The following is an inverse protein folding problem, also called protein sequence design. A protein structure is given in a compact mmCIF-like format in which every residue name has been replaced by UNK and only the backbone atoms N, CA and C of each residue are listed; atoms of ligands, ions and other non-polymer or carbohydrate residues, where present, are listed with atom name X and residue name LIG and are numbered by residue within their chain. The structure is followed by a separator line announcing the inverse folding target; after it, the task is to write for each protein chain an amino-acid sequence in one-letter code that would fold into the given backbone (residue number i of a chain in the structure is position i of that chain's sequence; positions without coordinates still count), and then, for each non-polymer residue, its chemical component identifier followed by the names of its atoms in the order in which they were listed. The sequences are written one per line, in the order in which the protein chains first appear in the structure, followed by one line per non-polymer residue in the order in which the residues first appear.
data_IF_125547765750
#
_entry.id   IF_125547765750
#
_cell.length_a   1.000
_cell.length_b   1.000
_cell.length_c   1.000
_cell.angle_alpha   90.00
_cell.angle_beta   90.00
_cell.angle_gamma   90.00
#
_symmetry.space_group_name_H-M   'P 1'
#
loop_
_entity.id
_entity.type
_entity.pdbx_description
1 polymer ?
#
# COMPACT_ATOMS: atom_id res chain seq x y z
N UNK A 1 19.44 16.60 -31.03
CA UNK A 1 19.38 15.20 -30.26
C UNK A 1 19.09 16.23 -28.74
N UNK A 2 18.24 15.86 -28.32
CA UNK A 2 17.32 16.05 -26.91
C UNK A 2 16.82 15.73 -26.53
N UNK A 3 17.25 14.86 -25.49
CA UNK A 3 17.10 13.45 -24.66
C UNK A 3 15.75 14.01 -23.72
N UNK A 4 14.63 13.23 -24.56
CA UNK A 4 13.52 13.60 -23.52
C UNK A 4 13.62 13.28 -21.63
N UNK A 5 13.70 14.10 -21.12
CA UNK A 5 13.70 13.67 -19.77
C UNK A 5 12.12 13.12 -19.23
N UNK A 6 12.50 11.79 -18.59
CA UNK A 6 11.21 11.03 -18.27
C UNK A 6 10.67 11.94 -16.95
N UNK A 7 9.69 12.66 -17.23
CA UNK A 7 9.17 12.94 -16.11
C UNK A 7 9.29 12.00 -15.05
N UNK A 8 9.77 11.75 -13.88
CA UNK A 8 9.36 10.73 -12.83
C UNK A 8 8.54 11.72 -11.99
N UNK A 9 7.42 10.45 -11.58
CA UNK A 9 6.03 11.28 -10.95
C UNK A 9 6.54 10.60 -9.55
N UNK A 10 6.77 12.28 -9.07
CA UNK A 10 6.81 12.35 -7.58
C UNK A 10 6.08 12.27 -6.70
N UNK A 11 4.68 11.60 -6.83
CA UNK A 11 3.68 11.29 -5.89
C UNK A 11 3.90 9.60 -5.34
N UNK A 12 5.13 9.14 -5.96
CA UNK A 12 5.21 7.50 -6.14
C UNK A 12 6.14 7.43 -4.97
N UNK A 13 7.37 8.54 -4.77
CA UNK A 13 8.43 8.19 -3.75
C UNK A 13 7.71 8.97 -2.14
N UNK A 14 7.07 9.45 -2.03
CA UNK A 14 6.59 9.94 -0.79
C UNK A 14 5.64 8.90 -0.16
N UNK A 15 5.29 7.62 -0.56
CA UNK A 15 4.66 6.97 0.35
C UNK A 15 5.58 5.18 0.12
N UNK A 16 6.49 5.16 -0.17
CA UNK A 16 7.28 4.12 -0.94
C UNK A 16 8.70 4.39 0.20
N UNK A 17 8.54 4.88 1.40
CA UNK A 17 9.95 5.02 2.10
C UNK A 17 10.20 3.95 3.23
N UNK A 18 9.50 2.82 3.36
CA UNK A 18 9.58 1.67 4.54
C UNK A 18 11.17 1.37 4.24
N UNK A 19 11.94 0.74 3.23
CA UNK A 19 13.31 0.73 2.98
C UNK A 19 14.40 1.29 4.40
N UNK A 20 13.88 2.65 4.55
CA UNK A 20 14.65 3.25 5.47
C UNK A 20 13.89 3.33 6.74
N UNK A 21 12.80 2.49 7.12
CA UNK A 21 12.03 2.57 8.57
C UNK A 21 13.41 1.70 9.67
N UNK A 22 13.77 1.90 10.67
CA UNK A 22 15.07 1.42 11.16
C UNK A 22 14.07 0.17 11.68
N UNK A 23 14.16 -1.45 11.22
CA UNK A 23 14.13 -2.62 11.97
C UNK A 23 14.38 -2.73 13.28
N UNK A 24 15.01 -1.24 14.08
CA UNK A 24 15.93 -1.65 15.50
C UNK A 24 14.80 -0.19 15.80
N UNK A 25 14.75 -0.12 17.32
CA UNK A 25 14.37 0.84 18.13
C UNK A 25 15.37 1.85 18.14
N UNK A 26 15.28 2.93 17.33
CA UNK A 26 16.01 4.13 17.51
C UNK A 26 16.61 4.43 18.84
N UNK A 27 17.67 4.56 19.13
CA UNK A 27 18.49 5.80 20.30
C UNK A 27 17.55 6.86 20.33
N UNK A 28 17.29 7.32 21.70
CA UNK A 28 16.32 8.74 22.28
C UNK A 28 16.81 9.22 22.02
N UNK A 29 15.85 10.47 21.73
CA UNK A 29 16.70 11.93 21.22
C UNK A 29 17.29 12.87 22.18
N UNK A 30 18.70 13.47 22.14
CA UNK A 30 19.19 14.05 22.25
C UNK A 30 18.26 15.22 22.88
N UNK A 31 18.68 15.24 24.09
CA UNK A 31 17.47 16.10 25.37
C UNK A 31 17.29 17.62 25.20
N UNK A 32 15.82 17.73 24.49
CA UNK A 32 15.17 19.50 23.77
C UNK A 32 15.89 20.47 24.77
N UNK A 33 16.93 20.67 24.30
CA UNK A 33 16.97 22.31 25.12
C UNK A 33 15.87 22.96 24.99
N UNK A 34 15.06 23.41 25.76
CA UNK A 34 14.03 24.08 25.64
C UNK A 34 14.12 25.23 25.01
N UNK A 35 14.04 25.12 23.32
CA UNK A 35 13.72 26.03 21.97
C UNK A 35 12.42 26.42 22.60
N UNK A 36 12.38 27.91 22.92
CA UNK A 36 11.51 28.69 23.25
C UNK A 36 10.02 28.49 22.23
N UNK A 37 9.22 28.06 22.48
CA UNK A 37 7.85 27.81 21.83
C UNK A 37 7.74 28.60 20.70
N UNK A 38 8.54 28.06 19.26
CA UNK A 38 8.67 28.87 18.90
C UNK A 38 7.24 29.34 17.76
N UNK A 39 6.29 30.11 18.07
CA UNK A 39 5.41 30.37 17.53
C UNK A 39 4.50 30.51 16.37
N UNK A 40 5.73 30.52 14.90
CA UNK A 40 5.59 30.61 13.91
C UNK A 40 6.31 29.33 13.33
N UNK A 41 6.32 29.50 12.11
CA UNK A 41 6.01 28.22 10.73
C UNK A 41 7.92 28.85 10.25
N UNK A 42 8.20 30.28 10.18
CA UNK A 42 9.11 30.79 9.63
C UNK A 42 10.16 30.81 10.94
N UNK A 43 10.08 30.86 12.10
CA UNK A 43 11.18 30.54 12.97
C UNK A 43 11.27 29.27 13.17
N UNK A 44 10.60 28.13 13.26
CA UNK A 44 10.27 26.98 13.15
C UNK A 44 11.64 26.17 12.66
N UNK A 45 10.97 26.70 10.88
CA UNK A 45 12.51 26.33 9.46
C UNK A 45 13.30 26.97 9.10
N UNK A 46 13.44 28.05 10.39
CA UNK A 46 14.88 28.88 10.27
C UNK A 46 16.19 28.33 10.22
N UNK A 47 16.24 27.22 10.90
CA UNK A 47 17.71 26.52 11.06
C UNK A 47 18.15 25.55 9.79
N UNK A 48 16.51 25.04 9.00
CA UNK A 48 17.07 24.36 7.56
C UNK A 48 16.92 24.63 6.48
N UNK A 49 16.55 26.38 6.87
CA UNK A 49 16.10 27.06 5.55
C UNK A 49 17.31 26.87 4.44
N UNK A 50 18.31 26.87 4.80
CA UNK A 50 19.95 26.27 3.65
C UNK A 50 19.86 25.26 3.19
N UNK A 51 19.28 24.07 3.86
CA UNK A 51 19.21 22.81 3.97
C UNK A 51 18.24 22.04 2.90
N UNK A 52 16.79 23.18 2.75
CA UNK A 52 16.33 22.44 2.06
C UNK A 52 16.14 23.67 0.73
N UNK A 53 16.09 23.24 0.01
CA UNK A 53 15.96 24.04 -1.89
C UNK A 53 14.60 24.63 -1.52
N UNK A 54 14.55 26.11 -1.90
CA UNK A 54 13.05 26.53 -2.18
C UNK A 54 11.88 26.87 -0.79
N UNK A 55 12.65 26.34 0.09
CA UNK A 55 11.68 26.05 1.58
C UNK A 55 10.92 27.27 2.11
N UNK A 56 11.47 28.57 1.86
CA UNK A 56 11.18 29.42 2.17
C UNK A 56 9.12 30.11 1.23
N UNK A 57 9.62 29.88 0.44
CA UNK A 57 8.68 30.16 -1.04
C UNK A 57 7.46 29.37 -0.74
N UNK A 58 7.84 27.20 -0.31
CA UNK A 58 6.85 26.59 -0.22
C UNK A 58 6.53 27.19 1.48
N UNK A 59 7.06 27.69 1.92
CA UNK A 59 6.32 27.96 4.11
C UNK A 59 5.81 29.32 3.66
N UNK A 60 5.99 30.05 2.78
CA UNK A 60 4.65 31.42 2.23
C UNK A 60 3.59 30.44 1.68
N UNK A 61 3.77 29.69 0.72
CA UNK A 61 2.38 28.90 0.31
C UNK A 61 1.88 28.21 1.10
N UNK A 62 2.41 27.75 2.37
CA UNK A 62 1.38 26.95 3.37
C UNK A 62 0.50 27.95 3.90
N UNK A 63 1.31 28.89 3.96
CA UNK A 63 0.67 29.93 5.47
C UNK A 63 -0.44 30.60 4.39
N UNK A 64 0.13 30.88 3.37
CA UNK A 64 -1.40 31.20 1.90
C UNK A 64 -2.38 30.39 2.12
N UNK A 65 -2.68 29.40 2.09
CA UNK A 65 -3.32 28.04 2.32
C UNK A 65 -4.41 27.67 3.51
N UNK A 66 -3.33 28.34 4.33
CA UNK A 66 -3.95 27.86 6.11
C UNK A 66 -4.48 29.19 6.32
N UNK A 67 -4.90 30.00 6.08
CA UNK A 67 -5.10 31.87 6.89
C UNK A 67 -6.39 31.39 7.44
N UNK A 68 -7.26 30.17 7.34
CA UNK A 68 -8.76 29.88 8.32
C UNK A 68 -8.14 28.15 8.23
N UNK A 69 -7.85 27.89 9.51
CA UNK A 69 -7.62 26.92 9.94
C UNK A 69 -8.78 26.39 10.83
N UNK A 70 -8.65 24.98 10.76
CA UNK A 70 -10.01 24.87 11.65
C UNK A 70 -9.53 23.67 13.10
N UNK A 71 -10.19 22.65 13.43
CA UNK A 71 -9.37 22.26 14.69
C UNK A 71 -9.03 22.67 15.90
N UNK A 72 -9.05 23.91 16.29
CA UNK A 72 -8.37 24.72 16.82
C UNK A 72 -6.90 25.08 16.77
N UNK A 73 -6.43 25.04 15.79
CA UNK A 73 -5.05 24.99 14.99
C UNK A 73 -4.94 26.29 14.84
N UNK A 74 -3.87 27.16 15.23
CA UNK A 74 -3.13 28.14 14.42
C UNK A 74 -2.90 28.19 12.70
N UNK A 75 -2.57 29.45 12.25
CA UNK A 75 -2.61 29.30 10.92
C UNK A 75 -1.15 28.49 10.91
N UNK A 76 -0.07 28.92 11.74
CA UNK A 76 1.36 28.12 11.35
C UNK A 76 1.20 27.02 11.99
N UNK A 77 0.48 26.29 12.91
CA UNK A 77 0.11 24.73 12.98
C UNK A 77 -0.54 24.09 11.92
N UNK A 78 -1.70 24.26 11.29
CA UNK A 78 -2.38 24.08 9.74
C UNK A 78 -1.17 23.96 8.72
N UNK A 79 -0.60 25.20 9.01
CA UNK A 79 0.94 25.64 7.67
C UNK A 79 1.52 24.09 8.05
N UNK A 80 2.43 24.02 8.96
CA UNK A 80 3.12 22.93 9.36
C UNK A 80 2.97 21.33 8.63
N UNK A 81 1.50 21.41 9.17
CA UNK A 81 0.83 19.95 8.48
C UNK A 81 0.62 19.98 6.73
N UNK A 82 0.09 21.34 6.47
CA UNK A 82 0.29 21.57 4.89
C UNK A 82 1.49 21.34 4.17
N UNK A 83 3.00 21.49 4.79
CA UNK A 83 4.00 21.93 4.50
C UNK A 83 4.22 20.24 4.18
N UNK A 84 4.39 19.66 5.24
CA UNK A 84 4.61 18.02 5.38
C UNK A 84 3.69 17.21 4.25
N UNK A 85 2.76 17.99 4.09
CA UNK A 85 2.22 17.16 2.74
C UNK A 85 2.04 17.40 1.71
N UNK A 86 2.87 18.67 1.42
CA UNK A 86 2.61 19.68 -0.23
C UNK A 86 3.47 18.52 -1.11
N UNK A 87 3.66 18.69 -2.25
CA UNK A 87 3.94 18.45 -3.15
C UNK A 87 5.47 19.50 -3.65
N UNK A 88 6.30 18.76 -3.84
CA UNK A 88 7.55 19.56 -4.24
C UNK A 88 7.84 18.96 -5.27
N UNK A 89 9.00 19.42 -6.18
CA UNK A 89 8.83 19.16 -7.56
C UNK A 89 10.69 18.32 -7.37
N UNK A 90 11.01 18.99 -6.15
CA UNK A 90 12.68 18.24 -6.23
C UNK A 90 12.57 17.08 -5.47
N UNK A 91 12.04 16.41 -5.79
CA UNK A 91 11.66 14.96 -5.11
C UNK A 91 12.36 14.38 -4.06
N UNK A 92 13.66 13.87 -3.74
CA UNK A 92 14.61 13.49 -2.82
C UNK A 92 15.51 14.95 -2.31
N UNK A 93 15.27 15.73 -2.78
CA UNK A 93 15.70 17.18 -1.87
C UNK A 93 14.40 17.77 -1.02
N UNK A 94 13.22 17.76 -1.09
CA UNK A 94 12.03 17.65 -0.58
C UNK A 94 12.09 18.06 0.84
N UNK A 95 11.23 18.86 1.41
CA UNK A 95 11.20 19.13 2.69
C UNK A 95 10.73 17.88 3.20
N UNK A 96 9.75 17.05 3.13
CA UNK A 96 9.17 15.75 3.58
C UNK A 96 10.22 14.69 3.48
N UNK A 97 10.90 14.68 2.33
CA UNK A 97 12.10 13.72 2.37
C UNK A 97 12.92 13.60 3.24
N UNK A 98 13.52 14.48 3.11
CA UNK A 98 15.21 15.16 4.04
C UNK A 98 14.37 14.92 5.95
N UNK A 99 13.40 15.38 6.21
CA UNK A 99 12.77 15.36 7.42
C UNK A 99 12.39 14.13 7.81
N UNK A 100 11.57 13.49 6.68
CA UNK A 100 11.59 11.63 7.19
C UNK A 100 12.83 10.95 7.11
N UNK A 101 13.99 11.28 6.64
CA UNK A 101 15.12 10.56 6.54
C UNK A 101 15.83 11.15 7.54
N UNK A 102 16.11 12.58 8.03
CA UNK A 102 16.66 12.63 9.34
C UNK A 102 16.11 12.21 10.52
N UNK A 103 14.86 11.71 10.51
CA UNK A 103 14.10 11.21 11.83
C UNK A 103 14.42 9.94 11.96
N UNK A 104 14.40 8.68 10.71
CA UNK A 104 14.60 7.61 10.76
C UNK A 104 16.22 7.53 10.82
N UNK A 105 16.97 8.29 10.78
CA UNK A 105 18.64 8.24 11.43
C UNK A 105 18.90 7.76 12.10
N UNK A 106 19.68 6.84 12.51
CA UNK A 106 20.38 6.31 13.43
C UNK A 106 20.90 7.39 14.23
N UNK A 107 21.88 8.14 13.76
CA UNK A 107 22.56 9.33 14.42
C UNK A 107 21.48 9.92 14.22
N UNK A 108 20.40 10.39 15.57
CA UNK A 108 19.69 11.20 16.31
C UNK A 108 20.17 12.70 15.77
N UNK A 109 21.46 13.66 15.72
CA UNK A 109 22.11 14.65 15.66
C UNK A 109 21.57 15.14 14.41
N UNK A 110 21.25 14.70 13.31
CA UNK A 110 20.99 15.02 12.27
C UNK A 110 19.36 15.16 11.92
N UNK A 111 18.94 15.27 13.07
CA UNK A 111 17.25 15.58 13.53
C UNK A 111 16.94 17.13 14.24
N UNK A 112 18.30 17.12 15.10
CA UNK A 112 18.36 18.64 15.85
C UNK A 112 18.05 20.11 14.70
N UNK A 113 18.52 20.11 13.95
CA UNK A 113 18.21 21.26 12.95
C UNK A 113 16.96 21.24 12.69
N UNK A 114 15.69 19.99 12.90
CA UNK A 114 14.55 20.18 12.62
C UNK A 114 13.65 20.22 13.81
N UNK A 115 14.11 19.88 14.93
CA UNK A 115 13.71 20.26 16.35
C UNK A 115 12.38 21.71 16.24
N UNK A 116 12.25 22.55 16.10
CA UNK A 116 11.99 23.96 16.27
C UNK A 116 10.31 23.43 15.33
N UNK A 117 10.76 22.83 14.29
CA UNK A 117 9.46 22.23 13.21
C UNK A 117 8.98 21.46 14.06
N UNK A 118 9.77 20.34 13.94
CA UNK A 118 9.05 18.92 14.68
C UNK A 118 8.41 19.19 15.98
N UNK A 119 8.63 20.11 16.76
CA UNK A 119 7.65 20.70 17.98
C UNK A 119 6.23 21.22 17.20
N UNK A 120 6.59 21.87 16.77
CA UNK A 120 4.98 22.86 15.81
C UNK A 120 4.25 21.57 15.52
N UNK A 121 5.07 20.55 14.91
CA UNK A 121 4.01 19.99 14.09
C UNK A 121 3.54 18.55 15.03
N UNK A 122 4.32 18.49 16.18
CA UNK A 122 3.32 17.56 17.08
C UNK A 122 2.35 18.85 17.78
N UNK A 123 2.55 19.43 18.06
CA UNK A 123 1.77 20.48 18.78
C UNK A 123 0.55 20.74 17.74
N UNK A 124 0.72 20.65 16.85
CA UNK A 124 -0.80 20.86 15.96
C UNK A 124 -1.11 19.38 15.57
N UNK A 125 -0.82 17.97 15.60
CA UNK A 125 -1.23 16.70 15.42
C UNK A 125 -1.77 16.55 16.65
N UNK A 126 -1.22 16.78 18.08
CA UNK A 126 -1.66 16.89 18.88
C UNK A 126 -3.59 17.50 19.26
N UNK A 127 -3.58 18.16 18.62
CA UNK A 127 -4.93 19.06 18.62
C UNK A 127 -6.04 18.42 17.66
N UNK A 128 -5.33 17.93 16.81
CA UNK A 128 -6.34 16.59 15.77
C UNK A 128 -7.43 16.10 16.35
N UNK A 129 -8.75 15.67 15.91
CA UNK A 129 -9.45 14.78 16.86
C UNK A 129 -9.02 13.25 16.14
N UNK A 130 -9.03 12.96 17.13
CA UNK A 130 -8.61 10.97 17.23
C UNK A 130 -9.73 10.27 16.16
N UNK A 131 -9.45 9.36 15.23
CA UNK A 131 -10.12 8.78 14.26
C UNK A 131 -9.66 7.62 14.43
N UNK A 132 -10.45 6.56 15.29
CA UNK A 132 -10.36 5.21 14.69
C UNK A 132 -10.69 4.11 13.17
N UNK A 133 -9.87 4.19 12.59
CA UNK A 133 -9.90 3.95 10.98
C UNK A 133 -9.00 2.96 10.55
N UNK A 134 -9.37 1.86 9.90
CA UNK A 134 -8.32 1.33 8.93
C UNK A 134 -7.41 1.92 7.81
N UNK A 135 -6.27 2.23 8.25
CA UNK A 135 -5.73 2.89 7.14
C UNK A 135 -4.98 1.71 6.52
N UNK A 136 -4.40 2.42 4.92
CA UNK A 136 -3.35 1.24 4.24
C UNK A 136 -2.37 2.34 3.76
N UNK A 137 -1.47 1.74 3.48
CA UNK A 137 0.10 2.16 2.89
C UNK A 137 0.61 1.64 2.32
N UNK A 138 0.51 1.98 0.65
CA UNK A 138 1.80 0.88 0.00
C UNK A 138 2.59 1.14 -0.53
N UNK A 139 3.99 0.16 -0.60
CA UNK A 139 5.02 -0.06 0.00
C UNK A 139 5.72 -0.32 -1.41
N UNK A 140 6.86 0.35 -2.56
CA UNK A 140 7.40 -0.53 -3.67
C UNK A 140 8.91 -0.35 -2.94
N UNK A 141 8.96 -1.98 -1.90
CA UNK A 141 10.08 -2.78 -1.47
C UNK A 141 10.25 -3.80 -2.84
N UNK A 142 11.23 -4.11 -2.73
CA UNK A 142 11.35 -5.46 -3.97
C UNK A 142 11.49 -6.36 -2.67
N UNK A 143 10.84 -7.04 -2.22
CA UNK A 143 10.59 -7.94 -1.12
C UNK A 143 11.65 -9.14 -1.26
N UNK A 144 11.87 -9.60 -2.12
CA UNK A 144 13.12 -10.64 -2.99
C UNK A 144 14.52 -10.11 -2.31
N UNK A 145 15.36 -9.23 -2.00
CA UNK A 145 16.17 -8.83 -1.23
C UNK A 145 16.16 -9.00 -0.56
N UNK A 146 15.19 -8.40 0.66
CA UNK A 146 15.61 -9.12 1.74
C UNK A 146 15.62 -10.64 2.48
N UNK A 147 14.72 -11.28 1.86
CA UNK A 147 14.78 -12.86 2.06
C UNK A 147 15.34 -13.87 2.01
N UNK A 148 16.67 -13.08 0.96
CA UNK A 148 17.77 -13.83 -0.03
C UNK A 148 18.85 -13.47 2.03
N UNK A 149 18.94 -12.74 3.01
CA UNK A 149 19.86 -12.73 3.67
C UNK A 149 19.26 -13.69 4.85
N UNK A 150 18.38 -14.19 5.24
CA UNK A 150 17.97 -15.21 6.16
C UNK A 150 17.69 -16.73 5.59
N UNK A 151 19.37 -17.29 5.86
CA UNK A 151 19.18 -18.73 5.75
C UNK A 151 18.69 -19.17 6.58
N UNK A 152 17.02 -19.89 6.25
CA UNK A 152 16.25 -20.68 7.28
C UNK A 152 17.08 -22.30 7.62
N UNK A 153 17.47 -22.08 8.73
CA UNK A 153 17.74 -23.68 9.19
C UNK A 153 17.12 -24.73 9.08
N UNK A 154 17.58 -25.84 8.84
CA UNK A 154 16.62 -27.00 8.29
C UNK A 154 15.71 -27.64 9.68
N UNK A 155 14.49 -27.68 9.49
CA UNK A 155 12.95 -28.10 10.49
C UNK A 155 13.73 -29.29 10.95
N UNK A 156 13.55 -29.42 12.59
CA UNK A 156 13.93 -30.96 13.31
C UNK A 156 12.62 -31.79 12.80
N UNK A 157 13.44 -32.57 12.57
CA UNK A 157 12.71 -34.12 12.01
C UNK A 157 11.49 -34.76 13.01
N UNK A 158 10.31 -34.66 12.42
CA UNK A 158 9.08 -35.52 13.35
C UNK A 158 10.19 -36.73 14.18
N UNK A 159 8.97 -36.51 15.55
CA UNK A 159 9.06 -37.65 16.30
C UNK A 159 7.50 -37.79 17.02
N UNK A 160 6.80 -39.11 16.55
CA UNK A 160 6.00 -39.08 16.72
C UNK A 160 5.50 -40.25 18.13
N UNK A 161 4.05 -39.15 18.97
CA UNK A 161 4.08 -40.39 20.38
C UNK A 161 2.75 -39.59 20.22
N UNK A 162 1.65 -40.87 21.15
CA UNK A 162 0.10 -40.72 21.04
C UNK A 162 -0.22 -40.72 22.93
N UNK A 163 -1.71 -40.44 22.53
CA UNK A 163 -2.87 -40.99 23.64
C UNK A 163 -3.32 -39.88 24.59
N UNK A 164 -4.89 -40.28 23.88
CA UNK A 164 -5.63 -40.13 25.17
C UNK A 164 -6.68 -39.03 26.26
N UNK A 165 -7.84 -38.83 25.93
CA UNK A 165 -9.24 -38.77 26.44
C UNK A 165 -9.46 -37.92 27.65
N UNK A 166 -10.52 -37.59 27.15
CA UNK A 166 -11.56 -36.79 27.77
C UNK A 166 -11.81 -35.70 28.31
N UNK A 167 -13.11 -34.50 28.10
CA UNK A 167 -14.11 -34.12 28.41
C UNK A 167 -13.77 -32.95 28.66
N UNK A 168 -14.47 -31.85 27.78
CA UNK A 168 -15.91 -31.19 28.87
C UNK A 168 -16.36 -29.92 28.09
N UNK A 169 -17.93 -29.97 27.32
CA UNK A 169 -18.55 -29.24 26.40
C UNK A 169 -18.10 -28.05 27.52
N UNK A 170 -17.71 -26.63 26.35
CA UNK A 170 -17.93 -25.50 27.09
C UNK A 170 -17.81 -24.92 25.69
N UNK A 171 -19.59 -24.87 25.21
CA UNK A 171 -18.85 -23.55 23.77
C UNK A 171 -18.85 -22.13 24.05
N UNK A 172 -17.82 -21.84 24.09
CA UNK A 172 -17.60 -20.24 23.51
C UNK A 172 -16.82 -20.76 22.23
N UNK A 173 -17.78 -20.43 21.42
CA UNK A 173 -17.43 -19.97 19.35
C UNK A 173 -16.62 -18.57 19.70
N UNK A 174 -14.80 -18.53 20.62
CA UNK A 174 -14.32 -17.63 19.71
C UNK A 174 -13.94 -17.59 18.74
N UNK A 175 -15.07 -17.50 17.46
CA UNK A 175 -14.87 -16.84 16.20
C UNK A 175 -13.85 -15.91 16.13
N UNK A 176 -12.80 -16.40 16.11
CA UNK A 176 -11.32 -16.22 15.73
C UNK A 176 -11.09 -16.11 14.27
N UNK A 177 -12.01 -15.16 13.78
CA UNK A 177 -12.16 -14.82 11.89
C UNK A 177 -10.64 -14.65 11.75
N UNK A 178 -9.45 -14.49 12.28
CA UNK A 178 -8.57 -14.16 11.42
C UNK A 178 -8.55 -13.65 9.91
N UNK A 179 -9.35 -13.16 9.37
CA UNK A 179 -10.12 -13.11 8.22
C UNK A 179 -8.86 -13.22 6.90
N UNK A 180 -8.66 -14.06 6.13
CA UNK A 180 -7.91 -13.47 5.09
C UNK A 180 -8.48 -12.64 3.81
N UNK A 181 -7.92 -11.46 4.07
CA UNK A 181 -8.16 -10.44 2.55
C UNK A 181 -9.13 -11.43 1.06
N UNK A 182 -10.46 -12.09 1.84
CA UNK A 182 -11.19 -12.35 0.34
C UNK A 182 -10.18 -12.51 -1.14
N UNK A 183 -10.00 -13.29 -1.95
CA UNK A 183 -9.65 -13.15 -2.95
C UNK A 183 -11.13 -13.50 -4.12
N UNK A 184 -10.95 -12.34 -4.67
CA UNK A 184 -12.55 -12.17 -5.40
C UNK A 184 -11.55 -12.51 -7.21
N UNK A 185 -12.39 -13.16 -8.01
CA UNK A 185 -11.67 -13.37 -9.10
C UNK A 185 -13.50 -12.37 -10.09
N UNK A 186 -12.83 -11.60 -10.60
CA UNK A 186 -14.20 -10.94 -11.43
C UNK A 186 -13.56 -10.91 -12.86
N UNK A 187 -15.08 -10.85 -13.72
CA UNK A 187 -14.73 -11.22 -15.14
C UNK A 187 -15.35 -10.04 -15.75
N UNK A 188 -14.95 -9.29 -16.24
CA UNK A 188 -15.82 -7.92 -16.96
C UNK A 188 -15.61 -7.89 -18.39
N UNK A 189 -16.81 -8.74 -18.96
CA UNK A 189 -16.85 -8.94 -20.63
C UNK A 189 -18.29 -8.38 -21.17
N UNK A 190 -18.57 -7.53 -22.03
CA UNK A 190 -20.25 -7.29 -22.65
C UNK A 190 -20.82 -8.74 -23.46
N UNK A 191 -19.70 -9.37 -23.63
CA UNK A 191 -20.30 -10.55 -24.26
C UNK A 191 -20.30 -12.16 -23.34
N UNK A 192 -19.84 -11.71 -22.36
CA UNK A 192 -19.84 -13.36 -21.39
C UNK A 192 -20.39 -14.32 -21.76
N UNK A 193 -21.43 -13.72 -21.72
CA UNK A 193 -22.49 -14.95 -21.54
C UNK A 193 -23.12 -15.10 -23.40
N UNK A 194 -22.37 -14.54 -24.21
CA UNK A 194 -23.22 -14.87 -25.90
C UNK A 194 -22.25 -15.40 -26.33
N UNK A 195 -21.22 -16.09 -26.40
CA UNK A 195 -20.11 -17.18 -27.11
C UNK A 195 -20.04 -18.58 -26.14
N UNK A 196 -20.09 -19.89 -26.73
CA UNK A 196 -19.72 -20.56 -26.32
C UNK A 196 -18.84 -21.26 -25.54
N UNK A 197 -18.06 -20.61 -25.74
CA UNK A 197 -16.56 -20.79 -24.78
C UNK A 197 -16.65 -19.94 -23.94
N UNK A 198 -17.41 -18.80 -23.95
CA UNK A 198 -17.10 -18.03 -22.44
C UNK A 198 -18.16 -18.25 -21.86
N UNK A 199 -19.50 -19.35 -22.09
CA UNK A 199 -19.91 -19.94 -20.68
C UNK A 199 -19.47 -20.83 -20.45
N UNK A 200 -18.68 -21.53 -21.41
CA UNK A 200 -17.84 -23.13 -20.49
C UNK A 200 -16.89 -22.21 -19.65
N UNK A 201 -16.00 -21.17 -19.85
CA UNK A 201 -14.85 -20.97 -19.40
C UNK A 201 -15.53 -20.15 -17.95
N UNK A 202 -16.86 -19.60 -17.93
CA UNK A 202 -17.38 -19.23 -16.68
C UNK A 202 -17.55 -20.24 -15.69
N UNK A 203 -18.32 -21.36 -16.56
CA UNK A 203 -18.93 -23.29 -15.04
C UNK A 203 -17.31 -23.43 -14.99
N UNK A 204 -16.27 -23.21 -15.90
CA UNK A 204 -15.21 -24.39 -14.89
C UNK A 204 -14.57 -23.41 -14.23
N UNK A 205 -14.79 -21.75 -14.19
CA UNK A 205 -14.04 -20.51 -12.79
C UNK A 205 -14.93 -20.56 -11.67
N UNK A 206 -16.65 -20.99 -12.31
CA UNK A 206 -17.42 -21.09 -11.03
C UNK A 206 -17.18 -22.34 -10.46
N UNK A 207 -16.99 -23.45 -10.69
CA UNK A 207 -16.08 -25.15 -10.42
C UNK A 207 -15.40 -24.77 -9.55
N UNK A 208 -14.27 -23.75 -10.09
CA UNK A 208 -13.11 -24.20 -9.55
C UNK A 208 -13.14 -22.80 -8.27
N UNK A 209 -13.63 -21.85 -8.43
CA UNK A 209 -14.37 -20.59 -7.75
C UNK A 209 -15.36 -19.99 -6.57
N UNK A 210 -16.35 -21.27 -6.39
CA UNK A 210 -17.41 -20.63 -6.32
C UNK A 210 -18.38 -19.72 -5.28
N UNK A 211 -17.18 -19.68 -4.07
CA UNK A 211 -17.87 -18.52 -3.14
C UNK A 211 -17.02 -17.37 -3.68
N UNK A 212 -16.22 -17.07 -4.61
CA UNK A 212 -15.26 -15.89 -4.82
C UNK A 212 -14.91 -15.23 -6.36
N UNK A 213 -15.72 -16.13 -6.74
CA UNK A 213 -16.07 -15.89 -8.64
C UNK A 213 -16.96 -14.61 -9.08
N UNK A 214 -16.49 -13.81 -9.81
CA UNK A 214 -18.39 -13.17 -10.09
C UNK A 214 -17.71 -12.63 -11.56
N UNK A 215 -19.05 -12.39 -12.57
CA UNK A 215 -18.70 -12.08 -13.85
C UNK A 215 -19.74 -10.84 -14.34
N UNK A 216 -19.35 -9.94 -14.64
CA UNK A 216 -20.05 -8.69 -14.59
C UNK A 216 -19.98 -8.32 -16.64
N UNK A 217 -21.43 -7.54 -17.24
CA UNK A 217 -21.47 -7.64 -18.66
C UNK A 217 -20.97 -6.04 -18.46
N UNK A 218 -21.52 -5.35 -17.48
CA UNK A 218 -20.86 -3.35 -17.40
C UNK A 218 -20.35 -3.01 -16.61
N UNK A 219 -19.18 -2.18 -16.70
CA UNK A 219 -18.60 -1.23 -15.94
C UNK A 219 -19.01 -1.03 -14.50
N UNK A 220 -19.58 -0.21 -15.02
CA UNK A 220 -21.03 0.08 -13.91
C UNK A 220 -21.09 -0.93 -12.39
N UNK A 221 -21.46 -1.76 -12.96
CA UNK A 221 -21.78 -2.80 -11.83
C UNK A 221 -20.35 -3.48 -11.66
N UNK A 222 -19.46 -3.39 -12.03
CA UNK A 222 -17.89 -3.70 -11.55
C UNK A 222 -17.54 -2.61 -10.69
N UNK A 223 -17.37 -1.82 -11.00
CA UNK A 223 -16.93 -0.59 -10.43
C UNK A 223 -17.87 -0.08 -9.01
N UNK A 224 -19.00 -0.16 -9.17
CA UNK A 224 -19.95 -0.04 -7.91
C UNK A 224 -19.30 -1.68 -6.72
N UNK A 225 -19.06 -2.68 -7.26
CA UNK A 225 -19.43 -3.73 -6.78
C UNK A 225 -17.29 -3.39 -5.74
N UNK A 226 -16.68 -2.99 -6.67
CA UNK A 226 -15.37 -2.75 -6.33
C UNK A 226 -15.06 -2.01 -5.25
N UNK A 227 -16.10 -0.38 -5.32
CA UNK A 227 -16.54 0.50 -4.42
C UNK A 227 -16.87 0.11 -3.25
N UNK A 228 -18.16 -1.05 -2.90
CA UNK A 228 -18.45 -1.70 -1.96
C UNK A 228 -17.75 -2.35 -1.46
N UNK A 229 -16.64 -3.50 -2.16
CA UNK A 229 -16.18 -4.83 -1.36
C UNK A 229 -14.52 -4.17 -0.94
N UNK A 230 -14.59 -3.02 -0.31
CA UNK A 230 -12.90 -2.11 -0.21
C UNK A 230 -11.80 -3.21 0.83
N UNK A 231 -12.61 -4.31 1.41
CA UNK A 231 -11.44 -5.46 2.04
C UNK A 231 -11.43 -7.05 0.99
N UNK A 232 -11.18 -6.93 0.03
CA UNK A 232 -10.81 -8.17 -0.67
C UNK A 232 -9.83 -7.73 -1.59
N UNK A 233 -9.28 -8.95 -1.82
CA UNK A 233 -8.33 -8.80 -2.98
C UNK A 233 -8.63 -8.90 -4.34
N UNK A 234 -8.35 -8.81 -5.65
CA UNK A 234 -9.27 -8.27 -7.24
C UNK A 234 -8.21 -9.07 -7.82
N UNK A 235 -8.35 -10.30 -8.50
CA UNK A 235 -8.38 -10.61 -9.79
C UNK A 235 -9.19 -10.45 -10.84
N UNK A 236 -8.34 -9.29 -11.76
CA UNK A 236 -9.56 -8.68 -12.48
C UNK A 236 -9.53 -9.20 -14.15
N UNK A 237 -9.95 -10.26 -14.63
CA UNK A 237 -10.23 -10.69 -16.25
C UNK A 237 -10.88 -9.52 -16.93
N UNK A 238 -10.45 -9.15 -17.76
CA UNK A 238 -11.38 -7.99 -18.90
C UNK A 238 -11.05 -8.12 -20.47
N UNK A 239 -12.30 -7.92 -21.26
CA UNK A 239 -12.16 -7.86 -22.89
C UNK A 239 -11.32 -6.76 -23.31
N UNK A 240 -10.86 -6.95 -24.21
CA UNK A 240 -9.76 -5.83 -24.77
C UNK A 240 -10.03 -4.55 -24.84
N UNK A 241 -11.26 -4.56 -25.44
CA UNK A 241 -12.31 -2.87 -25.61
C UNK A 241 -12.31 -2.27 -24.59
N UNK A 242 -13.30 -3.14 -23.74
CA UNK A 242 -13.45 -2.52 -22.39
C UNK A 242 -12.62 -2.30 -21.30
N UNK A 243 -11.48 -3.10 -21.50
CA UNK A 243 -10.68 -3.38 -20.70
C UNK A 243 -9.54 -1.77 -21.10
N UNK A 244 -9.23 -1.19 -22.06
CA UNK A 244 -8.54 -0.10 -22.50
C UNK A 244 -9.50 1.47 -21.20
N UNK A 245 -11.06 0.77 -21.34
CA UNK A 245 -11.99 2.10 -20.60
C UNK A 245 -11.48 2.06 -19.43
N UNK A 246 -11.83 0.53 -18.66
CA UNK A 246 -11.92 0.28 -17.17
C UNK A 246 -10.19 0.60 -16.44
N UNK A 247 -9.51 0.01 -16.91
CA UNK A 247 -8.25 -0.32 -16.65
C UNK A 247 -7.45 0.68 -16.19
N UNK A 248 -7.60 1.71 -17.23
CA UNK A 248 -7.26 3.42 -16.59
C UNK A 248 -7.63 4.13 -15.36
N UNK A 249 -8.81 3.58 -15.26
CA UNK A 249 -9.98 4.65 -13.49
C UNK A 249 -9.36 2.64 -12.69
N UNK A 250 -9.50 1.59 -12.93
CA UNK A 250 -9.10 0.90 -11.11
C UNK A 250 -7.33 0.39 -11.33
N UNK A 251 -6.87 0.55 -12.34
CA UNK A 251 -5.54 -0.06 -12.29
C UNK A 251 -4.49 0.64 -10.55
N UNK A 252 -4.78 1.73 -10.29
CA UNK A 252 -4.16 2.47 -9.10
C UNK A 252 -5.15 1.51 -7.89
N UNK A 253 -6.04 1.51 -8.06
CA UNK A 253 -6.81 0.95 -6.97
C UNK A 253 -5.93 -0.16 -6.02
N UNK A 254 -6.17 -0.46 -4.56
CA UNK A 254 -4.74 -1.45 -4.11
C UNK A 254 -5.42 -2.28 -3.71
N UNK A 255 -6.87 -3.14 -4.02
CA UNK A 255 -7.88 -4.01 -3.85
C UNK A 255 -7.50 -4.40 -5.17
N UNK A 256 -7.29 -4.08 -6.31
CA UNK A 256 -7.15 -4.41 -7.83
C UNK A 256 -5.13 -4.98 -7.52
N UNK A 257 -5.08 -6.48 -7.69
CA UNK A 257 -3.71 -7.04 -7.44
C UNK A 257 -3.32 -7.22 -8.76
N UNK A 258 -3.85 -8.17 -9.57
CA UNK A 258 -3.58 -8.33 -11.34
C UNK A 258 -5.05 -8.32 -11.79
N UNK A 259 -4.39 -7.87 -13.22
CA UNK A 259 -5.38 -7.39 -14.48
C UNK A 259 -4.98 -8.34 -15.93
N UNK A 260 -6.04 -9.23 -15.97
CA UNK A 260 -5.95 -10.48 -17.31
C UNK A 260 -6.64 -9.82 -18.75
N UNK A 261 -5.79 -9.03 -19.60
CA UNK A 261 -6.49 -8.98 -20.98
C UNK A 261 -6.79 -10.20 -21.45
N UNK A 262 -8.35 -10.63 -21.65
CA UNK A 262 -8.69 -11.88 -22.70
C UNK A 262 -9.36 -10.95 -23.59
N UNK A 263 -8.49 -11.29 -25.26
CA UNK A 263 -9.09 -10.71 -26.16
C UNK A 263 -8.22 -11.51 -27.51
N UNK A 264 -9.14 -11.31 -28.41
CA UNK A 264 -8.09 -11.99 -29.92
C UNK A 264 -7.02 -11.43 -30.20
N UNK A 265 -7.45 -10.14 -30.02
CA UNK A 265 -6.49 -8.99 -30.65
C UNK A 265 -5.26 -9.07 -29.64
N UNK A 266 -4.26 -9.83 -29.33
CA UNK A 266 -3.30 -9.68 -28.37
C UNK A 266 -2.55 -8.41 -29.13
N UNK A 267 -2.04 -8.54 -30.15
CA UNK A 267 -1.04 -7.83 -30.45
C UNK A 267 -1.21 -6.14 -30.21
N UNK A 268 -2.33 -5.89 -30.52
CA UNK A 268 -3.42 -4.39 -30.31
C UNK A 268 -3.41 -4.08 -29.20
N UNK A 269 -3.26 -5.08 -28.16
CA UNK A 269 -3.73 -4.60 -26.70
C UNK A 269 -2.27 -4.85 -25.65
N UNK A 270 -1.37 -5.31 -26.04
CA UNK A 270 -0.26 -5.35 -25.56
C UNK A 270 0.34 -3.78 -25.68
N UNK A 271 0.24 -3.04 -26.54
CA UNK A 271 1.01 -1.85 -27.13
C UNK A 271 -0.08 -1.10 -25.71
N UNK A 272 -0.90 -1.03 -25.18
CA UNK A 272 -1.60 -0.28 -24.69
C UNK A 272 -1.58 -0.93 -23.02
N UNK A 273 -1.74 -2.29 -22.89
CA UNK A 273 -1.55 -2.93 -21.69
C UNK A 273 -0.15 -3.01 -21.10
N UNK A 274 0.95 -2.80 -21.53
CA UNK A 274 1.91 -2.86 -21.15
C UNK A 274 2.41 -1.58 -20.52
N UNK A 275 1.34 -0.21 -20.44
CA UNK A 275 2.14 0.34 -19.68
C UNK A 275 1.72 0.55 -18.11
N UNK A 276 0.81 -0.67 -17.86
CA UNK A 276 0.33 -0.79 -17.03
C UNK A 276 0.67 -2.07 -15.80
N UNK A 277 1.56 -2.12 -14.82
CA UNK A 277 2.24 -3.17 -13.99
C UNK A 277 1.90 -4.01 -13.15
N UNK A 278 -0.06 -3.67 -13.19
CA UNK A 278 -0.69 -4.92 -12.76
C UNK A 278 -1.16 -5.76 -14.18
N UNK A 279 -1.19 -5.52 -15.06
CA UNK A 279 -1.32 -6.13 -16.06
C UNK A 279 -0.49 -7.31 -15.93
N UNK A 280 -0.83 -8.55 -16.15
CA UNK A 280 0.07 -9.46 -16.12
C UNK A 280 0.26 -10.10 -17.77
N UNK A 281 -0.71 -9.92 -18.16
CA UNK A 281 -0.66 -10.63 -19.78
C UNK A 281 -2.08 -10.00 -20.66
N UNK A 282 -1.73 -10.16 -22.11
CA UNK A 282 -3.05 -10.23 -23.20
C UNK A 282 -2.71 -12.04 -23.46
N UNK A 283 -4.03 -12.33 -23.16
CA UNK A 283 -4.21 -14.23 -23.30
C UNK A 283 -5.31 -13.97 -24.83
N UNK A 284 -5.25 -14.88 -25.58
CA UNK A 284 -6.65 -14.93 -26.54
C UNK A 284 -6.94 -16.23 -26.40
N UNK A 285 -6.70 -17.16 -25.28
CA UNK A 285 -7.10 -18.45 -25.42
C UNK A 285 -7.77 -18.81 -23.79
N UNK A 286 -9.04 -19.67 -23.60
CA UNK A 286 -9.90 -19.74 -22.51
C UNK A 286 -8.80 -20.25 -21.34
N UNK A 287 -8.02 -21.33 -21.98
CA UNK A 287 -7.12 -22.04 -21.05
C UNK A 287 -6.26 -21.64 -20.49
N UNK A 288 -5.27 -20.49 -21.61
CA UNK A 288 -4.19 -19.85 -20.73
C UNK A 288 -4.87 -18.70 -19.91
N UNK A 289 -5.89 -18.26 -20.11
CA UNK A 289 -6.87 -16.90 -18.93
C UNK A 289 -7.12 -17.81 -17.67
N UNK A 290 -7.48 -19.21 -17.61
CA UNK A 290 -7.80 -19.67 -16.78
C UNK A 290 -6.46 -20.07 -15.55
N UNK A 291 -5.65 -20.47 -16.55
CA UNK A 291 -4.41 -21.20 -16.14
C UNK A 291 -3.33 -20.34 -15.41
N UNK A 292 -3.52 -18.70 -16.48
CA UNK A 292 -2.79 -17.29 -15.68
C UNK A 292 -3.49 -17.00 -14.54
N UNK A 293 -4.98 -17.10 -14.19
CA UNK A 293 -5.70 -16.74 -12.97
C UNK A 293 -5.50 -17.92 -11.88
N UNK A 294 -5.53 -18.91 -12.25
CA UNK A 294 -4.58 -19.67 -10.82
C UNK A 294 -3.40 -19.89 -10.35
N UNK A 295 -2.52 -19.00 -11.16
CA UNK A 295 -1.09 -19.01 -10.70
C UNK A 295 -1.11 -17.63 -10.21
N UNK A 296 -2.17 -16.51 -10.28
CA UNK A 296 -2.06 -15.33 -9.69
C UNK A 296 -2.76 -15.31 -7.92
N UNK A 297 -3.55 -16.62 -8.02
CA UNK A 297 -4.25 -17.09 -7.19
C UNK A 297 -3.62 -17.41 -6.32
N UNK A 298 -2.71 -18.63 -6.69
CA UNK A 298 -2.17 -19.57 -5.86
C UNK A 298 -1.18 -18.85 -5.14
N UNK A 299 -0.39 -17.88 -6.26
CA UNK A 299 0.78 -16.53 -5.31
C UNK A 299 0.09 -15.73 -4.83
N UNK A 300 -1.07 -15.30 -4.45
CA UNK A 300 -1.56 -14.26 -3.71
C UNK A 300 -1.69 -15.05 -2.59
N UNK A 301 -2.74 -16.19 -2.09
CA UNK A 301 -3.15 -17.29 -1.13
C UNK A 301 -1.49 -17.17 -0.37
N UNK A 302 -0.42 -17.75 -1.22
CA UNK A 302 0.97 -17.78 -0.34
C UNK A 302 1.59 -16.94 -0.23
N UNK A 303 1.41 -15.71 -0.67
CA UNK A 303 2.16 -14.71 0.04
C UNK A 303 1.39 -14.02 1.22
N UNK A 304 -0.11 -14.16 1.23
CA UNK A 304 -0.97 -14.11 2.75
C UNK A 304 -0.38 -15.07 3.44
N UNK A 305 -0.38 -16.54 3.48
CA UNK A 305 0.20 -17.17 4.16
C UNK A 305 1.10 -17.01 4.90
N UNK A 306 1.88 -16.91 4.43
CA UNK A 306 3.66 -15.89 4.90
C UNK A 306 3.65 -14.85 5.86
N UNK A 307 2.59 -14.28 5.28
CA UNK A 307 2.58 -12.60 6.31
C UNK A 307 1.83 -13.35 7.59
N UNK A 308 0.90 -14.22 7.65
CA UNK A 308 0.95 -15.10 9.12
C UNK A 308 1.19 -15.09 9.77
N UNK A 309 2.41 -16.25 9.23
CA UNK A 309 3.14 -16.52 10.18
C UNK A 309 4.60 -15.66 10.43
N UNK A 310 5.06 -14.66 9.96
CA UNK A 310 5.90 -13.83 10.11
C UNK A 310 5.02 -12.96 11.32
N UNK A 311 3.84 -12.74 11.55
CA UNK A 311 3.17 -11.95 12.81
C UNK A 311 3.18 -13.08 13.64
N UNK A 312 2.80 -14.20 13.73
CA UNK A 312 2.76 -14.93 14.66
C UNK A 312 4.09 -15.28 15.60
N UNK A 313 4.70 -15.36 14.40
CA UNK A 313 6.43 -15.31 14.91
C UNK A 313 6.80 -14.18 15.90
N UNK A 314 6.37 -13.04 15.66
CA UNK A 314 6.63 -12.13 15.83
C UNK A 314 6.38 -11.55 16.88
N UNK A 315 4.97 -11.87 17.46
CA UNK A 315 4.17 -12.08 18.45
C UNK A 315 4.52 -12.90 19.80
N UNK A 316 4.94 -14.23 19.49
CA UNK A 316 5.69 -15.48 20.52
C UNK A 316 6.70 -14.90 20.70
N UNK A 317 7.78 -14.28 20.32
CA UNK A 317 9.08 -13.32 20.66
C UNK A 317 9.05 -12.81 21.41
N UNK A 318 7.80 -11.93 21.09
CA UNK A 318 7.60 -10.31 22.29
C UNK A 318 6.88 -10.56 23.51
N UNK A 319 6.19 -12.03 23.31
CA UNK A 319 5.63 -13.05 24.73
C UNK A 319 6.88 -13.09 25.45
N UNK A 320 7.69 -13.95 24.80
CA UNK A 320 8.68 -14.75 25.35
C UNK A 320 9.98 -13.79 26.74
N UNK A 321 10.07 -12.17 26.05
CA UNK A 321 10.90 -11.05 26.77
C UNK A 321 10.35 -10.63 27.62
N UNK A 322 9.01 -10.54 27.97
CA UNK A 322 8.36 -10.41 29.27
C UNK A 322 8.07 -11.28 30.39
#
# INVERSE_FOLDING_TARGET
MAAAAKTFDTRRQRFSGVTEEPDKVLPPLPPIIQTNTTSSLYEAVKPISHLVANLQNKVAYALEKCKNPKDDLTCDESAAIYLYTLQWTEGENSFYTMFNRASRNENRTQLIPYYNYLNLFLLAMNKLPAVQHRIWRGENIDLKVKYEQEQIPPAPEEVAQSADAAGTRGTLSYSNSSQINDVHILWLDPNISKSQENVKTQEKLKELYPSYYKSFEKSDELEKFIEQNQRCSVILVTGGQIGRQIVPKIHDLLQVISLIVYCMDKEKNEKWSGHYRKVKGVVNRSDDMIKQVEEEYAQLVEEQKQQKQQQQVTESTKKSIR
#
